data_IF_564424135502
#
_entry.id   IF_564424135502
#
_cell.length_a   1.000
_cell.length_b   1.000
_cell.length_c   1.000
_cell.angle_alpha   90.00
_cell.angle_beta   90.00
_cell.angle_gamma   90.00
#
_symmetry.space_group_name_H-M   'P 1'
#
loop_
_entity.id
_entity.type
_entity.pdbx_description
1 polymer ?
#
# COMPACT_ATOMS: atom_id res chain seq x y z
N UNK A 1 0.18 24.56 10.78
CA UNK A 1 1.31 23.17 10.03
C UNK A 1 0.77 21.96 10.25
N UNK A 2 0.44 21.31 9.27
CA UNK A 2 -0.62 20.22 9.20
C UNK A 2 0.33 19.03 8.49
N UNK A 3 0.89 17.89 8.96
CA UNK A 3 1.38 16.89 8.85
C UNK A 3 0.74 16.18 7.59
N UNK A 4 1.42 15.93 6.54
CA UNK A 4 0.98 14.85 5.49
C UNK A 4 1.46 13.65 5.96
N UNK A 5 0.44 13.00 6.11
CA UNK A 5 0.62 10.90 6.43
C UNK A 5 0.20 10.05 5.06
N UNK A 6 1.64 9.52 4.88
CA UNK A 6 1.08 8.44 4.08
C UNK A 6 0.79 7.30 4.18
N UNK A 7 0.13 6.87 5.23
CA UNK A 7 -0.27 5.83 5.69
C UNK A 7 0.02 5.54 7.23
N UNK A 8 -0.93 4.72 7.72
CA UNK A 8 -1.10 4.27 8.72
C UNK A 8 -0.68 2.78 9.22
N UNK A 9 -0.27 2.14 10.18
CA UNK A 9 -0.04 0.57 10.29
C UNK A 9 -0.97 0.26 11.54
N UNK A 10 -1.74 -0.70 11.08
CA UNK A 10 -3.13 -1.12 12.23
C UNK A 10 -2.87 -2.27 12.25
N UNK A 11 -2.81 -2.91 13.76
CA UNK A 11 -2.51 -4.27 14.75
C UNK A 11 -3.31 -4.46 15.39
N UNK A 12 -3.82 -5.96 15.65
CA UNK A 12 -4.67 -6.43 15.88
C UNK A 12 -4.35 -6.03 18.03
N UNK A 13 -5.20 -6.31 19.01
CA UNK A 13 -4.24 -5.90 20.10
C UNK A 13 -4.21 -7.58 20.77
N UNK A 14 -5.00 -8.49 20.12
CA UNK A 14 -4.85 -10.36 20.30
C UNK A 14 -5.02 -10.85 19.23
N UNK A 15 -4.85 -12.10 18.98
CA UNK A 15 -4.88 -12.94 17.64
C UNK A 15 -6.36 -13.11 17.80
N UNK A 16 -6.60 -12.65 16.61
CA UNK A 16 -8.30 -12.70 16.02
C UNK A 16 -8.35 -13.70 15.12
N UNK A 17 -9.73 -14.47 14.92
CA UNK A 17 -9.67 -15.40 14.05
C UNK A 17 -9.77 -14.90 12.63
N UNK A 18 -9.67 -15.55 11.45
CA UNK A 18 -9.44 -15.35 10.01
C UNK A 18 -10.98 -14.97 9.52
N UNK A 19 -11.88 -15.08 9.67
CA UNK A 19 -13.58 -14.92 9.99
C UNK A 19 -13.68 -13.46 10.14
N UNK A 20 -13.35 -13.40 11.58
CA UNK A 20 -13.24 -11.54 12.31
C UNK A 20 -12.52 -10.73 11.63
N UNK A 21 -11.74 -11.18 11.42
CA UNK A 21 -10.27 -10.17 10.34
C UNK A 21 -10.87 -9.91 9.41
N UNK A 22 -11.08 -10.52 8.07
CA UNK A 22 -12.31 -10.29 7.21
C UNK A 22 -13.12 -9.17 7.27
N UNK A 23 -13.83 -9.00 8.37
CA UNK A 23 -14.98 -7.91 8.80
C UNK A 23 -14.49 -6.94 8.81
N UNK A 24 -13.29 -6.82 9.40
CA UNK A 24 -12.63 -5.65 9.98
C UNK A 24 -12.15 -4.91 9.14
N UNK A 25 -11.24 -5.96 8.18
CA UNK A 25 -10.51 -5.37 6.55
C UNK A 25 -11.71 -4.98 5.55
N UNK A 26 -12.70 -5.50 5.45
CA UNK A 26 -13.71 -4.68 5.01
C UNK A 26 -14.46 -3.76 5.37
N UNK A 27 -14.05 -3.27 6.70
CA UNK A 27 -14.65 -2.35 7.34
C UNK A 27 -13.66 -1.13 7.12
N UNK A 28 -12.22 -1.60 6.90
CA UNK A 28 -11.05 -0.37 7.26
C UNK A 28 -11.10 -0.04 5.47
N UNK A 29 -11.00 -1.04 4.52
CA UNK A 29 -11.49 -0.77 3.10
C UNK A 29 -12.04 0.42 3.11
N UNK A 30 -13.77 -0.18 3.45
CA UNK A 30 -14.50 1.31 3.26
C UNK A 30 -14.33 2.94 3.43
N UNK A 31 -13.23 2.80 4.48
CA UNK A 31 -12.98 4.14 4.85
C UNK A 31 -12.31 4.90 3.51
N UNK A 32 -12.89 6.75 3.42
CA UNK A 32 -12.43 7.13 2.84
C UNK A 32 -11.04 7.53 2.92
N UNK A 33 -10.24 7.55 1.27
CA UNK A 33 -9.28 7.48 1.49
C UNK A 33 -8.26 6.30 1.80
N UNK A 34 -8.74 5.33 2.32
CA UNK A 34 -8.28 3.89 1.89
C UNK A 34 -7.78 3.52 0.64
N UNK A 35 -6.39 3.10 0.22
CA UNK A 35 -5.85 2.20 -0.60
C UNK A 35 -5.82 1.22 -0.72
N UNK A 36 -5.50 0.35 0.04
CA UNK A 36 -5.33 -0.72 0.11
C UNK A 36 -5.01 -1.50 2.25
N UNK A 37 -5.54 -2.31 2.43
CA UNK A 37 -5.84 -3.16 3.57
C UNK A 37 -5.41 -4.27 3.29
N UNK A 38 -4.24 -5.05 3.66
CA UNK A 38 -3.46 -6.79 3.41
C UNK A 38 -3.58 -7.42 4.83
N UNK A 39 -3.98 -8.74 4.77
CA UNK A 39 -4.17 -9.24 6.18
C UNK A 39 -2.97 -9.81 5.83
N UNK A 40 -2.06 -10.04 7.36
CA UNK A 40 -0.81 -10.71 7.91
C UNK A 40 -1.35 -11.73 8.51
N UNK A 41 -1.18 -13.35 7.87
CA UNK A 41 -1.83 -14.72 8.66
C UNK A 41 -0.99 -15.55 9.33
N UNK A 42 0.82 -14.90 9.03
CA UNK A 42 1.63 -15.10 10.03
C UNK A 42 3.27 -14.81 9.37
N UNK A 43 3.64 -13.70 9.45
CA UNK A 43 5.32 -13.35 8.86
C UNK A 43 5.47 -11.60 9.08
N UNK A 44 5.44 -11.04 10.16
CA UNK A 44 5.81 -9.45 9.69
C UNK A 44 6.86 -9.57 9.45
N UNK A 45 7.93 -9.85 8.91
CA UNK A 45 8.85 -9.41 7.90
C UNK A 45 8.48 -9.18 6.39
N UNK A 46 7.43 -9.52 5.93
CA UNK A 46 7.28 -9.95 4.42
C UNK A 46 6.60 -8.59 4.43
N UNK A 47 6.28 -7.37 5.03
CA UNK A 47 4.80 -5.85 4.62
C UNK A 47 5.97 -5.12 4.59
N UNK A 48 6.71 -5.12 5.03
CA UNK A 48 7.78 -3.47 4.95
C UNK A 48 8.91 -3.69 3.82
N UNK A 49 8.67 -4.88 3.40
CA UNK A 49 9.66 -5.50 2.25
C UNK A 49 8.70 -5.41 0.84
N UNK A 50 7.58 -5.76 0.91
CA UNK A 50 6.47 -5.40 -0.08
C UNK A 50 5.76 -4.62 -0.24
N UNK A 51 6.05 -3.44 0.81
CA UNK A 51 5.29 -2.03 0.06
C UNK A 51 6.06 -0.92 0.00
N UNK A 52 7.51 -1.61 0.35
CA UNK A 52 8.49 -0.54 -0.13
C UNK A 52 8.82 -1.12 -1.35
N UNK A 53 8.98 -2.76 -1.92
CA UNK A 53 8.72 -2.88 -3.08
C UNK A 53 7.88 -2.44 -4.35
N UNK A 54 6.34 -2.38 -3.88
CA UNK A 54 5.36 -2.04 -4.67
C UNK A 54 5.88 -0.76 -4.99
N UNK A 55 6.08 0.41 -4.07
CA UNK A 55 6.18 1.44 -4.14
C UNK A 55 7.48 1.98 -4.96
N UNK A 56 8.12 1.44 -4.83
CA UNK A 56 9.98 0.99 -5.61
C UNK A 56 9.21 0.45 -7.39
N UNK A 57 8.69 -0.20 -7.58
CA UNK A 57 8.32 -0.50 -8.73
C UNK A 57 6.76 0.15 -9.48
N UNK A 58 6.09 1.03 -8.98
CA UNK A 58 5.62 1.89 -9.22
C UNK A 58 6.21 3.00 -9.90
N UNK A 59 6.87 3.52 -8.89
CA UNK A 59 8.05 4.48 -9.40
C UNK A 59 9.00 4.30 -10.48
N UNK A 60 9.65 3.29 -10.74
CA UNK A 60 10.43 2.66 -12.12
C UNK A 60 9.34 2.73 -12.87
N UNK A 61 8.51 2.00 -13.19
CA UNK A 61 7.42 1.86 -14.28
C UNK A 61 6.69 3.02 -14.70
N UNK A 62 6.59 4.26 -13.63
CA UNK A 62 6.42 5.61 -13.44
C UNK A 62 7.38 6.26 -14.81
N UNK A 63 8.64 6.11 -14.17
CA UNK A 63 9.59 6.90 -14.48
C UNK A 63 9.71 6.19 -15.98
N UNK A 64 9.70 5.26 -16.28
CA UNK A 64 9.77 4.58 -17.77
C UNK A 64 8.77 5.46 -18.50
N UNK A 65 7.75 5.40 -18.41
CA UNK A 65 6.43 5.84 -18.48
C UNK A 65 6.61 7.24 -19.21
N UNK A 66 7.60 8.21 -18.72
CA UNK A 66 7.76 9.92 -18.53
C UNK A 66 8.44 10.10 -19.57
N UNK A 67 9.77 8.79 -19.03
CA UNK A 67 10.70 9.00 -20.21
C UNK A 67 10.59 8.56 -21.47
N UNK A 68 9.71 7.73 -21.93
CA UNK A 68 9.37 7.51 -23.54
C UNK A 68 7.91 8.39 -24.09
N UNK A 69 7.71 9.14 -23.37
CA UNK A 69 6.58 10.05 -23.04
C UNK A 69 7.49 11.89 -23.51
N UNK A 70 8.63 11.74 -23.24
CA UNK A 70 9.22 13.01 -23.45
C UNK A 70 10.17 12.50 -24.92
N UNK A 71 10.76 11.40 -25.65
CA UNK A 71 11.41 10.67 -26.25
C UNK A 71 10.51 11.53 -27.60
N UNK A 72 9.14 12.08 -28.17
CA UNK A 72 8.20 11.80 -28.90
C UNK A 72 8.09 13.58 -29.24
N UNK A 73 8.84 14.47 -28.63
CA UNK A 73 8.82 16.01 -29.01
C UNK A 73 10.40 16.72 -29.26
N UNK A 74 11.14 15.60 -30.03
CA UNK A 74 12.77 16.71 -30.42
C UNK A 74 12.81 15.53 -31.96
N UNK A 75 12.13 15.28 -32.64
CA UNK A 75 12.68 15.19 -33.98
C UNK A 75 12.03 16.48 -34.91
#
# INVERSE_FOLDING_TARGET
>A
MTDRLKGVLVTFDHDIREDDAEQIIAAIRMIKCVAEVSPIVRNHEDLMARVRVDGEWRKKLMALLVDTGTNKSGG
#
